data_IF_707307935515
#
_entry.id   IF_707307935515
#
_cell.length_a   1.000
_cell.length_b   1.000
_cell.length_c   1.000
_cell.angle_alpha   90.00
_cell.angle_beta   90.00
_cell.angle_gamma   90.00
#
_symmetry.space_group_name_H-M   'P 1'
#
loop_
_entity.id
_entity.type
_entity.pdbx_description
1 polymer ?
#
# COMPACT_ATOMS: atom_id res chain seq x y z
N UNK A 1 8.11 -0.19 -4.09
CA UNK A 1 7.23 -1.42 -4.21
C UNK A 1 8.10 -2.61 -4.07
N UNK A 2 7.50 -3.61 -3.49
CA UNK A 2 8.59 -4.74 -3.68
C UNK A 2 8.30 -5.83 -4.70
N UNK A 3 6.41 -5.84 -4.46
CA UNK A 3 6.16 -6.55 -5.45
C UNK A 3 4.84 -6.12 -6.87
N UNK A 4 5.32 -4.89 -6.87
CA UNK A 4 4.53 -4.09 -7.74
C UNK A 4 4.69 -5.14 -9.34
N UNK A 5 5.85 -5.63 -9.68
CA UNK A 5 5.45 -6.41 -11.08
C UNK A 5 5.89 -7.62 -11.24
N UNK A 6 5.09 -8.59 -10.12
CA UNK A 6 5.48 -10.20 -9.70
C UNK A 6 3.94 -10.66 -9.69
N UNK A 7 3.65 -11.32 -10.58
CA UNK A 7 2.84 -12.23 -10.02
C UNK A 7 2.56 -12.37 -8.50
N UNK A 8 1.20 -13.45 -8.32
CA UNK A 8 0.34 -13.47 -7.24
C UNK A 8 1.37 -14.15 -6.31
N UNK A 9 2.15 -15.47 -6.60
CA UNK A 9 2.56 -16.72 -6.39
C UNK A 9 4.05 -15.41 -6.24
N UNK A 10 4.56 -14.94 -7.09
CA UNK A 10 6.21 -14.56 -6.40
C UNK A 10 6.14 -13.52 -5.43
N UNK A 11 4.69 -12.58 -5.59
CA UNK A 11 4.34 -11.72 -4.54
C UNK A 11 4.27 -12.24 -3.16
N UNK A 12 3.78 -12.83 -3.01
CA UNK A 12 3.75 -13.69 -1.61
C UNK A 12 4.86 -14.05 -1.39
N UNK A 13 6.07 -14.80 -1.80
CA UNK A 13 6.96 -15.46 -1.66
C UNK A 13 7.83 -14.05 -1.16
N UNK A 14 8.04 -13.21 -1.90
CA UNK A 14 8.85 -12.13 -1.25
C UNK A 14 7.90 -11.82 -0.04
N UNK A 15 6.85 -11.69 0.29
CA UNK A 15 6.12 -10.70 1.59
C UNK A 15 6.19 -12.22 2.92
N UNK A 16 6.56 -13.48 2.79
CA UNK A 16 7.06 -14.51 3.32
C UNK A 16 8.36 -14.20 3.49
N UNK A 17 9.11 -13.83 2.91
CA UNK A 17 10.25 -13.53 3.52
C UNK A 17 10.62 -11.82 4.06
N UNK A 18 9.87 -10.73 3.64
CA UNK A 18 9.91 -9.55 4.66
C UNK A 18 9.66 -9.76 6.07
N UNK A 19 8.29 -11.19 6.05
CA UNK A 19 7.83 -11.28 7.54
C UNK A 19 8.73 -11.85 7.85
N UNK A 20 9.48 -13.09 7.67
CA UNK A 20 10.63 -13.75 8.71
C UNK A 20 11.47 -13.10 9.27
N UNK A 21 12.04 -11.45 7.75
CA UNK A 21 12.93 -10.86 8.41
C UNK A 21 12.85 -10.11 9.72
N UNK A 22 11.35 -9.41 9.82
CA UNK A 22 10.84 -9.19 10.38
C UNK A 22 10.75 -9.53 12.05
N UNK A 23 10.41 -10.95 12.16
CA UNK A 23 10.12 -11.57 13.29
C UNK A 23 11.78 -11.72 13.85
N UNK A 24 12.94 -11.94 13.05
CA UNK A 24 13.70 -11.49 13.07
C UNK A 24 14.40 -10.53 13.91
N UNK A 25 13.61 -9.54 13.81
CA UNK A 25 14.12 -7.77 14.44
C UNK A 25 14.49 -7.27 13.40
N UNK A 26 14.32 -7.18 12.04
CA UNK A 26 14.29 -6.48 11.20
C UNK A 26 13.23 -5.13 11.42
N UNK A 27 13.56 -3.90 11.07
CA UNK A 27 12.42 -2.92 10.64
C UNK A 27 12.08 -3.22 9.40
N UNK A 28 10.88 -3.46 8.65
CA UNK A 28 10.65 -3.11 7.13
C UNK A 28 9.88 -2.18 7.00
N UNK A 29 10.23 -1.06 6.08
CA UNK A 29 9.51 -0.18 5.34
C UNK A 29 9.15 -0.12 3.95
N UNK A 30 8.34 -0.59 3.73
CA UNK A 30 7.95 -0.94 2.09
C UNK A 30 6.37 0.27 1.93
N UNK A 31 6.75 0.46 0.39
CA UNK A 31 5.47 1.27 -0.08
C UNK A 31 4.60 -0.23 -0.45
N UNK A 32 3.40 0.11 -0.97
CA UNK A 32 2.63 -0.45 -1.65
C UNK A 32 1.14 -0.33 -2.47
N UNK A 33 0.84 0.08 -3.68
CA UNK A 33 -0.23 0.00 -3.78
C UNK A 33 -1.61 -1.72 -3.73
N UNK A 34 -1.31 -2.39 -3.41
CA UNK A 34 -1.86 -3.75 -3.02
C UNK A 34 -2.62 -3.44 -1.72
N UNK A 35 -3.50 -3.92 -1.22
CA UNK A 35 -4.61 -3.57 -0.11
C UNK A 35 -4.07 -4.81 0.69
N UNK A 36 -4.02 -5.83 0.29
CA UNK A 36 -3.68 -7.61 0.70
C UNK A 36 -2.55 -7.28 1.48
N UNK A 37 -1.41 -6.55 1.09
CA UNK A 37 -0.15 -6.46 1.43
C UNK A 37 0.03 -5.55 2.73
N UNK A 38 -0.95 -4.38 2.63
CA UNK A 38 -1.02 -3.34 3.31
C UNK A 38 -1.02 -3.72 4.38
N UNK A 39 -2.27 -4.74 4.79
CA UNK A 39 -3.11 -4.98 5.81
C UNK A 39 -1.86 -6.18 6.63
N UNK A 40 -0.87 -6.80 5.72
CA UNK A 40 0.01 -7.85 6.95
C UNK A 40 1.06 -6.31 7.80
N UNK A 41 1.32 -5.50 7.87
CA UNK A 41 2.03 -4.44 8.15
C UNK A 41 1.37 -4.15 9.58
N UNK A 42 2.22 -3.86 10.71
CA UNK A 42 1.64 -3.81 11.97
C UNK A 42 1.54 -2.15 11.84
N UNK A 43 1.66 -1.22 11.22
CA UNK A 43 1.38 -0.29 11.31
C UNK A 43 1.07 0.20 9.35
N UNK A 44 0.12 1.10 9.14
CA UNK A 44 -0.11 0.97 7.90
C UNK A 44 0.04 3.09 7.88
N UNK A 45 0.44 3.80 6.96
CA UNK A 45 0.77 5.37 7.08
C UNK A 45 0.20 5.02 5.64
N UNK A 46 -0.74 6.70 4.98
CA UNK A 46 -1.32 7.04 3.73
C UNK A 46 -0.76 8.04 3.50
N UNK A 47 -0.73 8.07 2.26
CA UNK A 47 0.30 9.84 1.90
C UNK A 47 -0.33 9.62 0.69
N UNK A 48 -1.17 11.03 0.69
CA UNK A 48 -1.98 11.83 -0.32
C UNK A 48 -1.10 13.37 -0.45
N UNK A 49 -0.65 13.44 -2.03
CA UNK A 49 -0.12 15.06 -2.32
C UNK A 49 1.09 15.23 -1.34
N UNK A 50 1.76 14.25 -1.13
CA UNK A 50 2.97 14.83 -0.31
C UNK A 50 2.62 14.85 1.37
N UNK A 51 1.17 14.67 1.58
CA UNK A 51 1.27 15.00 3.10
C UNK A 51 0.12 13.54 3.79
N UNK A 52 0.68 13.33 4.56
CA UNK A 52 0.29 12.11 5.59
C UNK A 52 -1.37 12.48 5.95
N UNK A 53 -1.91 11.69 5.53
CA UNK A 53 -3.56 11.67 5.45
C UNK A 53 -4.12 10.14 6.63
N UNK A 54 -5.07 10.34 7.14
CA UNK A 54 -5.97 9.11 7.78
C UNK A 54 -6.18 8.18 6.50
N UNK A 55 -6.89 7.52 6.96
CA UNK A 55 -7.54 6.41 6.07
C UNK A 55 -8.66 6.62 5.33
N UNK A 56 -9.62 7.58 6.27
CA UNK A 56 -11.07 7.95 5.69
C UNK A 56 -11.22 9.04 4.73
N UNK A 57 -9.92 10.17 5.12
CA UNK A 57 -8.97 11.10 4.46
C UNK A 57 -8.32 10.52 2.77
N UNK A 58 -7.62 9.42 3.30
CA UNK A 58 -7.03 8.51 1.69
C UNK A 58 -8.10 8.27 1.26
N UNK A 59 -9.37 7.33 1.60
CA UNK A 59 -10.15 6.72 0.56
C UNK A 59 -10.72 7.62 -0.36
N UNK A 60 -11.28 9.22 0.44
CA UNK A 60 -12.26 10.25 -0.37
C UNK A 60 -11.17 10.64 -1.17
N UNK A 61 -9.88 10.92 -1.00
CA UNK A 61 -9.26 11.37 -2.08
C UNK A 61 -8.85 10.52 -3.34
N UNK A 62 -8.24 9.35 -3.24
CA UNK A 62 -8.53 7.99 -4.18
C UNK A 62 -9.42 8.05 -4.90
N UNK A 63 -10.74 8.27 -4.62
CA UNK A 63 -12.48 7.94 -5.32
C UNK A 63 -12.69 9.22 -5.78
N UNK A 64 -11.98 10.99 -5.07
CA UNK A 64 -12.35 12.01 -5.90
C UNK A 64 -10.96 12.24 -7.20
N UNK A 65 -10.10 11.29 -7.02
CA UNK A 65 -9.06 11.56 -8.49
C UNK A 65 -9.58 10.02 -9.27
N UNK A 66 -9.94 9.28 -9.33
CA UNK A 66 -11.02 8.07 -9.64
C UNK A 66 -11.83 9.39 -10.56
N UNK A 67 -12.70 9.62 -10.25
CA UNK A 67 -14.26 10.56 -10.69
C UNK A 67 -13.32 11.60 -11.42
N UNK A 68 -12.02 12.42 -11.30
CA UNK A 68 -11.73 13.20 -11.88
C UNK A 68 -10.94 12.90 -13.46
N UNK A 69 -10.20 11.40 -12.91
CA UNK A 69 -9.64 10.84 -14.27
C UNK A 69 -10.88 10.15 -15.37
N UNK A 70 -11.85 9.39 -14.12
CA UNK A 70 -12.89 8.90 -14.84
C UNK A 70 -14.08 10.48 -16.16
N UNK A 71 -13.10 11.21 -16.01
CA UNK A 71 -13.65 12.46 -17.00
C UNK A 71 -15.27 13.01 -16.48
N UNK A 72 -16.02 12.33 -15.22
CA UNK A 72 -17.20 12.78 -14.70
C UNK A 72 -17.07 14.48 -13.97
N UNK A 73 -17.42 15.29 -14.42
CA UNK A 73 -17.65 16.63 -13.85
C UNK A 73 -17.93 15.93 -12.12
N UNK A 74 -16.95 16.94 -11.53
CA UNK A 74 -17.06 16.91 -10.33
C UNK A 74 -18.02 18.78 -9.52
#
# INVERSE_FOLDING_TARGET
EPTGNLDSKNGNAVMDLMKELHDEGATICMVTHDPRYATVADRSVHLFDGQVVDEEDAQRAEHAQELEESGFDV
#
